data_IF_369426686101
#
_entry.id   IF_369426686101
#
_cell.length_a   1.000
_cell.length_b   1.000
_cell.length_c   1.000
_cell.angle_alpha   90.00
_cell.angle_beta   90.00
_cell.angle_gamma   90.00
#
_symmetry.space_group_name_H-M   'P 1'
#
loop_
_entity.id
_entity.type
_entity.pdbx_description
1 polymer ?
#
# COMPACT_ATOMS: atom_id res chain seq x y z
N UNK A 1 -13.22 22.05 38.68
CA UNK A 1 -13.94 21.28 37.72
C UNK A 1 -14.35 21.75 36.34
N UNK A 2 -14.76 22.65 35.87
CA UNK A 2 -15.02 23.05 34.39
C UNK A 2 -13.44 23.48 33.97
N UNK A 3 -11.64 23.38 34.35
CA UNK A 3 -10.59 23.81 34.19
C UNK A 3 -10.30 22.69 33.77
N UNK A 4 -10.24 21.65 34.31
CA UNK A 4 -10.14 20.07 34.34
C UNK A 4 -11.20 19.46 32.63
N UNK A 5 -12.04 19.49 33.11
CA UNK A 5 -12.82 19.38 31.18
C UNK A 5 -12.69 19.89 30.37
N UNK A 6 -11.88 20.95 30.40
CA UNK A 6 -11.71 21.97 29.95
C UNK A 6 -10.04 21.67 28.99
N UNK A 7 -9.70 20.97 29.63
CA UNK A 7 -7.97 20.34 29.60
C UNK A 7 -7.86 19.43 29.10
N UNK A 8 -9.11 18.30 29.54
CA UNK A 8 -8.70 16.83 28.98
C UNK A 8 -9.75 17.14 27.82
N UNK A 9 -10.58 17.88 27.14
CA UNK A 9 -11.11 18.13 26.58
C UNK A 9 -10.38 18.64 24.99
N UNK A 10 -9.39 19.25 25.84
CA UNK A 10 -8.55 19.69 24.27
C UNK A 10 -7.02 18.39 24.34
N UNK A 11 -6.78 18.23 25.12
CA UNK A 11 -5.80 16.80 25.46
C UNK A 11 -6.50 15.86 23.97
N UNK A 12 -7.61 15.59 24.32
CA UNK A 12 -8.49 14.78 23.51
C UNK A 12 -8.74 15.11 21.62
N UNK A 13 -8.58 16.46 21.62
CA UNK A 13 -8.75 17.13 20.53
C UNK A 13 -7.57 16.94 19.83
N UNK A 14 -6.20 17.21 20.69
CA UNK A 14 -4.99 17.32 20.13
C UNK A 14 -4.46 15.73 19.57
N UNK A 15 -5.07 14.83 20.45
CA UNK A 15 -4.54 13.21 20.08
C UNK A 15 -5.21 12.69 18.90
N UNK A 16 -6.53 13.26 18.49
CA UNK A 16 -7.45 12.58 17.57
C UNK A 16 -6.84 13.25 16.19
N UNK A 17 -6.25 14.89 16.50
CA UNK A 17 -5.71 15.53 15.08
C UNK A 17 -4.28 14.64 14.97
N UNK A 18 -3.62 14.31 15.34
CA UNK A 18 -2.45 13.82 15.40
C UNK A 18 -2.35 12.27 14.70
N UNK A 19 -3.85 11.11 15.67
CA UNK A 19 -4.16 9.84 14.86
C UNK A 19 -4.93 10.10 13.54
N UNK A 20 -5.46 10.58 12.84
CA UNK A 20 -6.12 11.44 11.47
C UNK A 20 -4.62 11.73 11.02
N UNK A 21 -3.50 12.39 11.03
CA UNK A 21 -2.37 12.38 10.73
C UNK A 21 -1.70 11.56 9.94
N UNK A 22 -1.38 10.20 11.17
CA UNK A 22 -1.16 9.11 10.93
C UNK A 22 -1.92 7.88 9.89
N UNK A 23 -3.32 8.13 10.15
CA UNK A 23 -4.42 7.38 9.37
C UNK A 23 -4.54 7.79 7.74
N UNK A 24 -3.98 9.45 7.65
CA UNK A 24 -3.70 9.98 6.39
C UNK A 24 -2.79 8.99 5.52
N UNK A 25 -1.14 9.13 6.21
CA UNK A 25 0.04 8.46 5.64
C UNK A 25 -0.23 7.13 5.30
N UNK A 26 -1.15 6.43 6.36
CA UNK A 26 -0.96 5.06 5.86
C UNK A 26 -2.14 4.59 4.76
N UNK A 27 -2.85 5.57 4.57
CA UNK A 27 -3.43 5.57 3.04
C UNK A 27 -3.00 6.03 2.18
N UNK A 28 -2.63 6.79 2.18
CA UNK A 28 -1.26 7.33 1.18
C UNK A 28 -0.59 6.42 0.74
N UNK A 29 -0.09 5.41 1.95
CA UNK A 29 0.95 4.30 1.31
C UNK A 29 0.01 3.31 0.95
N UNK A 30 -1.07 2.60 1.25
CA UNK A 30 -1.76 2.10 0.44
C UNK A 30 -2.15 1.94 -0.88
N UNK A 31 -2.63 3.65 -1.21
CA UNK A 31 -3.05 4.14 -2.26
C UNK A 31 -1.88 3.78 -3.78
N UNK A 32 -0.63 3.86 -3.12
CA UNK A 32 0.53 3.84 -3.66
C UNK A 32 0.82 2.52 -4.09
N UNK A 33 1.03 1.59 -2.99
CA UNK A 33 0.86 -0.13 -3.13
C UNK A 33 0.18 -0.17 -4.27
N UNK A 34 -1.42 0.11 -4.32
CA UNK A 34 -2.45 0.34 -5.18
C UNK A 34 -1.35 0.25 -7.02
N UNK A 35 -1.09 1.41 -6.60
CA UNK A 35 -0.95 2.73 -8.08
C UNK A 35 0.53 1.45 -8.81
N UNK A 36 1.36 0.58 -7.32
CA UNK A 36 1.97 0.11 -8.16
C UNK A 36 1.69 -1.82 -8.72
N UNK A 37 0.72 -2.21 -8.22
CA UNK A 37 0.35 -2.99 -8.57
C UNK A 37 -0.48 -3.23 -10.17
N UNK A 38 -1.18 -1.69 -10.17
CA UNK A 38 -1.84 -1.53 -11.29
C UNK A 38 -1.01 -0.91 -12.68
N UNK A 39 0.66 -0.27 -11.92
CA UNK A 39 1.16 -0.50 -13.35
C UNK A 39 1.96 -1.96 -13.88
N UNK A 40 2.35 -2.73 -12.64
CA UNK A 40 2.66 -3.78 -13.25
C UNK A 40 1.78 -4.97 -13.18
N UNK A 41 0.50 -5.26 -13.57
CA UNK A 41 -0.57 -6.19 -13.17
C UNK A 41 -0.31 -7.99 -13.82
N UNK A 42 0.70 -8.03 -14.41
CA UNK A 42 1.27 -8.84 -15.16
C UNK A 42 2.04 -9.46 -14.08
N UNK A 43 2.41 -9.27 -13.20
CA UNK A 43 3.60 -9.91 -12.14
C UNK A 43 3.04 -10.10 -10.83
N UNK A 44 1.52 -9.10 -10.20
CA UNK A 44 0.90 -9.17 -9.47
C UNK A 44 -0.22 -10.72 -9.32
N UNK A 45 -0.71 -10.99 -10.36
CA UNK A 45 -2.15 -11.99 -10.06
C UNK A 45 -3.25 -11.60 -9.28
N UNK A 46 -3.14 -10.10 -8.94
CA UNK A 46 -4.74 -9.42 -8.30
C UNK A 46 -4.92 -9.05 -9.74
N UNK A 47 -6.91 -9.51 -9.26
CA UNK A 47 -8.06 -9.30 -10.21
C UNK A 47 -7.80 -7.87 -11.07
N UNK A 48 -8.73 -7.29 -11.87
CA UNK A 48 -9.05 -5.66 -11.91
C UNK A 48 -10.22 -5.37 -10.65
N UNK A 49 -11.30 -6.59 -10.45
CA UNK A 49 -12.03 -6.25 -9.50
C UNK A 49 -11.96 -5.89 -8.22
N UNK A 50 -10.74 -6.70 -7.58
CA UNK A 50 -10.00 -6.65 -5.88
C UNK A 50 -9.56 -5.24 -6.60
N UNK A 51 -8.74 -4.78 -7.42
CA UNK A 51 -8.08 -3.30 -7.55
C UNK A 51 -9.03 -2.19 -7.57
N UNK A 52 -10.42 -2.45 -8.06
CA UNK A 52 -11.16 -1.90 -8.16
C UNK A 52 -11.90 -1.70 -6.37
N UNK A 53 -12.44 -2.85 -5.97
CA UNK A 53 -12.96 -2.72 -4.54
C UNK A 53 -12.39 -2.12 -3.55
N UNK A 54 -10.66 -2.37 -3.67
CA UNK A 54 -9.43 -1.77 -3.02
C UNK A 54 -9.63 0.20 -3.05
N UNK A 55 -9.22 0.20 -4.43
CA UNK A 55 -9.52 1.76 -4.89
C UNK A 55 -10.97 2.19 -4.40
N UNK A 56 -12.32 1.75 -4.33
CA UNK A 56 -13.59 2.23 -3.94
C UNK A 56 -13.44 2.14 -1.90
N UNK A 57 -12.47 1.43 -1.60
CA UNK A 57 -12.38 1.00 -0.16
C UNK A 57 -11.74 2.20 0.67
N UNK A 58 -10.43 2.89 -0.14
CA UNK A 58 -9.70 3.81 0.02
C UNK A 58 -10.37 5.03 0.30
N UNK A 59 -11.05 5.29 -1.14
CA UNK A 59 -12.03 6.58 -1.54
C UNK A 59 -12.85 6.58 -0.04
N UNK A 60 -13.47 5.76 0.30
CA UNK A 60 -14.27 5.82 1.70
C UNK A 60 -13.85 5.85 2.69
N UNK A 61 -12.54 5.37 3.20
CA UNK A 61 -11.73 5.85 4.06
C UNK A 61 -11.68 7.62 4.30
N UNK A 62 -10.74 7.58 2.95
CA UNK A 62 -10.46 9.30 2.76
C UNK A 62 -11.55 10.47 3.05
N UNK A 63 -12.90 9.87 2.75
CA UNK A 63 -13.96 10.58 2.63
C UNK A 63 -14.28 11.16 4.40
N UNK A 64 -14.16 9.71 5.17
CA UNK A 64 -14.78 9.32 6.61
C UNK A 64 -13.14 10.27 7.39
N UNK A 65 -11.94 10.39 6.92
CA UNK A 65 -10.79 11.10 7.69
C UNK A 65 -11.32 12.71 7.72
N UNK A 66 -11.07 13.13 6.25
CA UNK A 66 -11.83 13.97 5.60
C UNK A 66 -12.73 14.94 6.41
N UNK A 67 -14.02 14.17 6.73
CA UNK A 67 -15.32 14.98 7.43
C UNK A 67 -14.84 15.01 8.94
N UNK A 68 -14.19 13.96 9.68
CA UNK A 68 -13.67 14.24 10.99
C UNK A 68 -13.12 14.88 10.74
N UNK A 69 -12.36 15.49 10.01
CA UNK A 69 -10.76 17.10 10.85
C UNK A 69 -11.81 17.92 10.21
N UNK A 70 -12.60 17.70 9.65
CA UNK A 70 -13.37 19.34 9.31
C UNK A 70 -14.30 19.54 10.45
N UNK A 71 -15.13 18.34 10.94
CA UNK A 71 -15.92 18.22 12.29
C UNK A 71 -14.72 18.94 13.69
N UNK A 72 -14.03 17.93 13.94
CA UNK A 72 -12.57 18.97 14.85
C UNK A 72 -12.52 20.11 14.35
N UNK A 73 -12.06 20.51 13.08
CA UNK A 73 -11.60 21.75 13.02
C UNK A 73 -12.97 22.95 13.43
N UNK A 74 -14.51 22.44 13.21
CA UNK A 74 -15.38 23.20 13.92
C UNK A 74 -15.84 23.89 15.17
N UNK A 75 -15.40 22.60 15.95
CA UNK A 75 -15.21 22.55 17.47
C UNK A 75 -14.56 23.80 17.96
N UNK A 76 -15.07 23.89 18.98
CA UNK A 76 -14.81 25.66 19.59
C UNK A 76 -13.23 25.55 20.32
N UNK A 77 -12.68 24.09 20.55
CA UNK A 77 -11.14 23.84 21.11
C UNK A 77 -10.28 24.21 19.85
N UNK A 78 -10.93 24.59 18.69
CA UNK A 78 -9.72 24.79 17.59
C UNK A 78 -8.95 26.17 17.73
N UNK A 79 -7.43 26.40 17.76
CA UNK A 79 -6.28 27.34 18.44
C UNK A 79 -6.68 28.78 18.02
N UNK A 80 -7.77 28.97 17.23
CA UNK A 80 -8.01 30.39 16.26
C UNK A 80 -8.99 30.78 17.82
N UNK A 81 -9.72 30.43 18.93
CA UNK A 81 -11.11 31.06 18.91
C UNK A 81 -10.34 31.08 20.86
N UNK A 82 -8.95 31.23 20.80
CA UNK A 82 -9.25 31.58 22.48
C UNK A 82 -8.08 32.70 22.54
N UNK A 83 -8.52 33.86 22.36
CA UNK A 83 -8.81 35.82 22.89
C UNK A 83 -10.01 36.27 22.58
N UNK A 84 -10.36 36.37 24.15
CA UNK A 84 -11.49 36.96 24.10
C UNK A 84 -12.89 35.99 24.51
N UNK A 85 -13.09 35.79 25.55
CA UNK A 85 -14.27 35.85 26.26
C UNK A 85 -14.69 34.98 27.46
N UNK A 86 -15.15 36.16 28.71
CA UNK A 86 -15.55 35.87 29.93
C UNK A 86 -16.81 35.87 29.62
N UNK A 87 -17.43 34.53 30.08
CA UNK A 87 -18.86 34.50 30.93
C UNK A 87 -19.24 33.04 31.13
N UNK A 88 -18.96 32.73 32.32
CA UNK A 88 -19.37 31.81 32.73
C UNK A 88 -20.74 30.83 32.24
N UNK A 89 -21.22 29.77 31.98
CA UNK A 89 -22.80 29.36 31.62
C UNK A 89 -23.33 28.82 30.15
N UNK A 90 -22.45 29.64 29.24
CA UNK A 90 -23.23 29.45 27.96
C UNK A 90 -21.68 28.34 27.07
N UNK A 91 -20.62 28.97 27.28
CA UNK A 91 -19.38 27.53 27.37
C UNK A 91 -19.79 26.48 27.56
N UNK A 92 -20.41 25.81 28.35
CA UNK A 92 -20.58 24.56 29.21
C UNK A 92 -21.52 23.84 28.28
N UNK A 93 -22.67 24.32 27.68
CA UNK A 93 -23.53 24.15 27.17
C UNK A 93 -22.97 23.33 25.28
N UNK A 94 -22.62 24.44 24.87
CA UNK A 94 -21.54 23.91 23.84
C UNK A 94 -20.55 23.49 23.54
N UNK A 95 -19.48 22.69 25.17
CA UNK A 95 -18.44 22.33 25.54
C UNK A 95 -19.14 21.21 25.52
N UNK A 96 -20.40 20.56 25.84
CA UNK A 96 -21.24 19.38 25.75
C UNK A 96 -21.63 19.27 24.68
N UNK A 97 -21.71 20.00 24.02
CA UNK A 97 -22.03 19.33 22.13
C UNK A 97 -20.98 19.46 21.65
N UNK A 98 -19.88 19.93 21.88
CA UNK A 98 -18.24 19.59 21.29
C UNK A 98 -17.90 18.40 21.93
N UNK A 99 -18.21 18.02 23.11
CA UNK A 99 -17.81 16.71 23.49
C UNK A 99 -18.85 15.19 22.77
N UNK A 100 -19.79 15.83 22.61
CA UNK A 100 -20.36 14.80 21.47
C UNK A 100 -19.93 14.37 20.55
N UNK A 101 -19.66 15.50 19.39
CA UNK A 101 -19.06 15.70 18.18
C UNK A 101 -17.69 14.82 18.78
N UNK A 102 -16.72 15.18 19.53
CA UNK A 102 -15.70 14.64 19.75
C UNK A 102 -15.53 12.83 19.41
N UNK A 103 -16.51 12.50 20.29
CA UNK A 103 -16.58 11.26 20.81
C UNK A 103 -17.37 10.22 19.69
N UNK A 104 -18.54 11.15 18.44
CA UNK A 104 -18.94 10.15 17.50
C UNK A 104 -17.71 10.42 16.31
N UNK A 105 -17.45 11.54 16.26
CA UNK A 105 -15.65 11.76 15.48
C UNK A 105 -14.86 10.76 15.56
N UNK A 106 -14.43 10.54 17.16
CA UNK A 106 -13.11 9.68 17.90
C UNK A 106 -14.08 7.91 17.47
N UNK A 107 -15.65 7.70 17.32
CA UNK A 107 -16.16 6.23 16.73
C UNK A 107 -15.71 6.50 15.19
N UNK A 108 -15.99 7.21 14.40
CA UNK A 108 -15.81 7.08 13.62
C UNK A 108 -14.61 6.83 12.59
N UNK A 109 -13.37 7.81 13.08
CA UNK A 109 -12.28 7.28 13.23
C UNK A 109 -11.81 6.20 13.89
N UNK A 110 -11.97 5.32 14.94
CA UNK A 110 -11.67 4.25 14.98
C UNK A 110 -12.14 2.87 14.03
N UNK A 111 -13.22 3.19 13.55
CA UNK A 111 -14.06 2.51 12.17
C UNK A 111 -13.28 2.26 11.03
N UNK A 112 -12.67 3.82 10.68
CA UNK A 112 -11.54 3.77 9.91
C UNK A 112 -9.96 3.22 9.88
N UNK A 113 -9.65 3.39 11.19
CA UNK A 113 -8.64 2.78 11.34
C UNK A 113 -8.54 1.10 11.83
N UNK A 114 -10.05 0.77 11.90
CA UNK A 114 -10.45 -0.76 11.78
C UNK A 114 -9.97 -1.18 10.17
N UNK A 115 -10.55 -0.41 9.54
CA UNK A 115 -10.74 -0.81 7.60
C UNK A 115 -8.91 -0.81 7.48
N UNK A 116 -8.48 0.34 7.72
CA UNK A 116 -6.95 0.40 7.09
C UNK A 116 -6.02 -0.86 7.73
N UNK A 117 -6.52 -1.23 9.22
CA UNK A 117 -5.60 -2.29 9.71
C UNK A 117 -5.80 -3.84 8.54
N UNK A 118 -7.30 -3.82 8.55
CA UNK A 118 -7.88 -4.86 8.09
C UNK A 118 -7.53 -4.88 6.12
N UNK A 119 -7.60 -3.70 5.66
CA UNK A 119 -6.42 -3.60 4.44
C UNK A 119 -4.82 -3.75 4.38
N UNK A 120 -4.70 -3.05 5.16
CA UNK A 120 -2.62 -3.80 5.61
C UNK A 120 -2.54 -5.19 6.04
N UNK A 121 -3.13 -5.62 6.58
CA UNK A 121 -3.32 -7.04 6.32
C UNK A 121 -3.15 -8.20 5.02
N UNK A 122 -4.56 -7.34 4.64
CA UNK A 122 -5.04 -7.96 2.94
C UNK A 122 -3.84 -8.00 2.16
N UNK A 123 -3.38 -6.56 2.42
CA UNK A 123 -1.92 -6.54 1.34
C UNK A 123 -1.13 -7.44 1.74
N UNK A 124 -0.87 -7.41 3.33
CA UNK A 124 0.65 -8.53 3.58
C UNK A 124 0.38 -9.96 3.14
N UNK A 125 -0.77 -10.49 3.48
CA UNK A 125 -1.23 -12.05 2.46
C UNK A 125 -1.14 -12.00 1.44
N UNK A 126 -1.57 -10.91 0.68
CA UNK A 126 -1.42 -11.25 -0.91
C UNK A 126 0.35 -11.09 -1.34
N UNK A 127 0.60 -10.65 -0.39
CA UNK A 127 2.35 -9.92 -0.87
C UNK A 127 3.11 -11.69 -0.07
N UNK A 128 2.90 -12.35 0.27
CA UNK A 128 2.85 -13.72 0.83
C UNK A 128 2.10 -14.66 0.25
N UNK A 129 1.50 -14.34 -0.23
CA UNK A 129 0.63 -15.37 -1.53
C UNK A 129 1.72 -15.15 -2.87
N UNK A 130 2.23 -14.07 -3.35
CA UNK A 130 2.57 -13.54 -4.60
C UNK A 130 4.36 -14.68 -3.95
N UNK A 131 5.00 -13.93 -2.65
CA UNK A 131 6.11 -14.90 -2.43
C UNK A 131 6.22 -15.98 -2.93
N UNK A 132 5.02 -17.18 -2.57
CA UNK A 132 5.38 -18.48 -2.43
C UNK A 132 4.94 -18.86 -3.87
N UNK A 133 4.60 -18.05 -4.41
CA UNK A 133 4.15 -18.04 -6.48
C UNK A 133 5.52 -18.14 -6.94
N UNK A 134 6.19 -17.10 -6.43
CA UNK A 134 7.85 -16.48 -6.98
C UNK A 134 8.73 -18.05 -6.58
N UNK A 135 8.26 -18.66 -5.71
CA UNK A 135 9.14 -19.18 -5.49
C UNK A 135 9.28 -20.91 -5.84
N UNK A 136 7.93 -21.38 -6.23
CA UNK A 136 7.73 -22.29 -6.77
C UNK A 136 7.79 -22.10 -8.40
N UNK A 137 7.69 -20.98 -9.17
CA UNK A 137 8.37 -20.60 -10.10
C UNK A 137 9.89 -20.27 -10.17
N UNK A 138 10.49 -19.97 -9.35
CA UNK A 138 11.73 -19.93 -8.94
C UNK A 138 12.09 -21.54 -9.21
N UNK A 139 11.49 -22.46 -8.32
CA UNK A 139 12.17 -23.61 -8.54
C UNK A 139 11.98 -24.63 -9.66
N UNK A 140 10.51 -24.74 -10.62
CA UNK A 140 10.52 -24.22 -11.95
C UNK A 140 11.89 -23.59 -12.56
N UNK A 141 12.46 -22.12 -12.88
CA UNK A 141 13.02 -22.48 -13.55
C UNK A 141 14.88 -22.62 -13.14
N UNK A 142 15.11 -23.05 -11.70
CA UNK A 142 16.02 -23.87 -11.51
C UNK A 142 16.22 -25.41 -11.75
N UNK A 143 15.25 -25.75 -12.46
CA UNK A 143 14.85 -27.29 -12.69
C UNK A 143 14.90 -27.00 -14.67
N UNK A 144 14.57 -26.06 -14.91
CA UNK A 144 14.95 -25.44 -16.42
C UNK A 144 16.29 -25.03 -16.42
N UNK A 145 16.77 -24.38 -15.69
CA UNK A 145 18.15 -23.46 -15.88
C UNK A 145 19.27 -25.26 -15.67
N UNK A 146 19.14 -26.40 -14.64
CA UNK A 146 20.00 -27.41 -14.19
C UNK A 146 19.31 -28.06 -15.60
N UNK A 147 18.49 -28.83 -16.13
CA UNK A 147 18.43 -29.57 -17.55
C UNK A 147 19.35 -28.47 -18.65
N UNK A 148 19.04 -27.42 -18.71
CA UNK A 148 20.00 -26.58 -19.49
C UNK A 148 21.55 -27.30 -19.31
N UNK A 149 22.05 -26.69 -17.72
CA UNK A 149 23.09 -27.07 -17.60
C UNK A 149 23.59 -28.60 -17.92
N UNK A 150 22.69 -29.20 -17.99
CA UNK A 150 23.07 -30.48 -18.08
C UNK A 150 22.83 -31.13 -19.49
N UNK A 151 22.12 -30.67 -20.04
CA UNK A 151 22.06 -30.52 -22.19
C UNK A 151 23.80 -29.98 -22.40
N UNK A 152 24.06 -28.33 -21.60
CA UNK A 152 25.82 -28.25 -21.84
C UNK A 152 27.20 -29.18 -21.30
N UNK A 153 26.07 -29.87 -20.36
CA UNK A 153 27.47 -30.65 -20.03
C UNK A 153 27.28 -32.08 -20.28
N UNK A 154 26.60 -32.36 -21.22
CA UNK A 154 26.55 -33.92 -22.04
C UNK A 154 27.76 -33.22 -23.26
N UNK A 155 29.06 -33.04 -22.58
CA UNK A 155 29.88 -32.95 -23.49
C UNK A 155 30.73 -34.44 -23.62
N UNK A 156 30.18 -35.09 -24.34
CA UNK A 156 31.60 -35.63 -25.72
C UNK A 156 32.03 -34.48 -26.61
N UNK A 157 33.47 -33.83 -25.50
CA UNK A 157 33.83 -32.43 -26.09
C UNK A 157 34.65 -33.11 -27.91
N UNK A 158 34.38 -34.16 -28.42
CA UNK A 158 34.74 -34.61 -29.52
C UNK A 158 33.64 -34.23 -30.07
N UNK A 159 32.32 -34.41 -29.71
CA UNK A 159 30.68 -34.37 -30.81
C UNK A 159 30.85 -32.65 -31.19
N UNK A 160 31.08 -32.08 -29.51
CA UNK A 160 31.24 -31.07 -29.80
C UNK A 160 32.01 -29.81 -30.64
N UNK A 161 33.20 -30.25 -30.40
CA UNK A 161 34.21 -29.47 -31.31
C UNK A 161 34.00 -29.91 -33.09
N UNK A 162 33.36 -30.96 -32.67
CA UNK A 162 32.80 -31.28 -34.12
C UNK A 162 32.01 -30.82 -34.95
N UNK A 163 31.30 -30.42 -34.00
CA UNK A 163 30.01 -29.66 -34.54
C UNK A 163 30.45 -28.53 -35.11
N UNK A 164 31.31 -27.64 -34.12
CA UNK A 164 31.92 -26.37 -34.45
C UNK A 164 32.57 -26.29 -35.78
N UNK A 165 33.29 -27.09 -35.60
CA UNK A 165 34.23 -27.60 -37.08
C UNK A 165 33.58 -27.41 -38.13
N UNK A 166 32.78 -28.27 -38.30
CA UNK A 166 31.37 -28.73 -39.44
C UNK A 166 30.82 -27.24 -39.63
N UNK A 167 29.87 -26.90 -38.31
CA UNK A 167 29.47 -25.14 -38.96
C UNK A 167 30.50 -24.13 -39.66
N UNK A 168 31.85 -24.02 -38.66
CA UNK A 168 32.63 -23.30 -39.19
C UNK A 168 33.11 -22.90 -41.09
N UNK A 169 33.56 -24.47 -40.99
CA UNK A 169 33.33 -24.98 -42.77
C UNK A 169 32.29 -24.80 -43.80
N UNK A 170 31.01 -24.71 -43.31
CA UNK A 170 29.81 -24.29 -43.90
C UNK A 170 29.63 -22.94 -43.92
N UNK A 171 30.05 -21.74 -42.85
CA UNK A 171 30.20 -20.71 -42.89
C UNK A 171 30.83 -20.61 -43.89
N UNK A 172 31.96 -21.03 -43.87
CA UNK A 172 33.09 -20.62 -44.86
C UNK A 172 32.92 -20.88 -46.40
N UNK A 173 32.24 -21.98 -46.56
CA UNK A 173 31.89 -22.23 -47.88
C UNK A 173 30.75 -21.16 -48.75
N UNK A 174 29.97 -20.73 -48.22
CA UNK A 174 28.40 -19.68 -47.96
C UNK A 174 29.50 -18.57 -48.27
N UNK A 175 30.71 -17.75 -47.03
CA UNK A 175 31.13 -16.76 -47.91
C UNK A 175 32.10 -16.57 -49.39
N UNK A 176 32.42 -17.79 -49.16
CA UNK A 176 32.92 -18.37 -50.95
C UNK A 176 32.41 -18.31 -52.00
N UNK A 177 30.99 -18.47 -52.11
CA UNK A 177 30.17 -18.59 -52.91
C UNK A 177 29.41 -16.89 -52.76
N UNK A 178 29.01 -16.23 -51.74
CA UNK A 178 28.56 -15.00 -51.99
C UNK A 178 29.93 -13.58 -52.50
N UNK A 179 31.03 -14.22 -52.32
CA UNK A 179 32.10 -13.03 -52.56
C UNK A 179 32.53 -13.84 -53.91
N UNK A 180 32.45 -14.72 -54.60
CA UNK A 180 33.08 -15.12 -55.79
C UNK A 180 31.55 -15.18 -56.97
#
# INVERSE_FOLDING_TARGET
MCYIIFSLAKEKYYLMKDEIKYLNKDVDDLENSIDVVKKNTHKFNISNEEIENRTKSLKNIRAILNDVASDLTNTALSPNIYMMDDYNNIAINKQNDDLEVLAESAERLHNAAITINTELKDQQRLLDELENEMDNSNEKMNFVTKKISDYLQTNNPKIISLILYLTGISFFLLFVLVVS
#
